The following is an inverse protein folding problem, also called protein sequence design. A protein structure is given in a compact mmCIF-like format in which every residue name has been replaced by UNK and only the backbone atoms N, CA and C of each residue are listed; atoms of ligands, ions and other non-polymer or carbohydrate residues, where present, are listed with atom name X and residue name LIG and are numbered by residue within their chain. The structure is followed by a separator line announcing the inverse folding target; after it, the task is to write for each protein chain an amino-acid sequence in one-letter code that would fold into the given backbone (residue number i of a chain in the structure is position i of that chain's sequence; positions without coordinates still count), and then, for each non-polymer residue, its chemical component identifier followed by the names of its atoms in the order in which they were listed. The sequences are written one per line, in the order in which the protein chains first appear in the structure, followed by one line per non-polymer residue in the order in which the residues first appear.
data_IF_336630832932
#
_entry.id   IF_336630832932
#
_cell.length_a   1.000
_cell.length_b   1.000
_cell.length_c   1.000
_cell.angle_alpha   90.00
_cell.angle_beta   90.00
_cell.angle_gamma   90.00
#
_symmetry.space_group_name_H-M   'P 1'
#
loop_
_entity.id
_entity.type
_entity.pdbx_description
1 polymer ?
#
# COMPACT_ATOMS: atom_id res chain seq x y z
N UNK A 1 28.91 11.78 7.31
CA UNK A 1 30.75 11.62 6.98
C UNK A 1 31.20 12.72 5.98
N UNK A 2 31.45 13.49 7.06
CA UNK A 2 32.93 14.01 6.37
C UNK A 2 34.12 13.66 6.11
N UNK A 3 35.00 13.80 5.53
CA UNK A 3 36.15 13.73 5.37
C UNK A 3 36.57 14.60 6.62
N UNK A 4 38.18 14.32 7.19
CA UNK A 4 39.19 14.74 7.93
C UNK A 4 39.50 16.51 7.36
N UNK A 5 39.43 17.33 8.40
CA UNK A 5 39.24 18.50 8.06
C UNK A 5 40.67 19.47 8.81
N UNK A 6 41.64 18.24 9.44
CA UNK A 6 42.58 19.27 10.28
C UNK A 6 43.81 19.90 9.48
N UNK A 7 43.58 21.06 9.88
CA UNK A 7 45.09 22.07 8.91
C UNK A 7 46.12 20.96 8.70
N UNK A 8 46.59 19.89 9.32
CA UNK A 8 47.46 19.12 8.52
C UNK A 8 46.99 17.85 7.51
N UNK A 9 45.53 17.78 7.35
CA UNK A 9 45.36 17.35 6.31
C UNK A 9 45.66 17.68 4.41
N UNK A 10 45.51 16.50 4.29
CA UNK A 10 46.77 16.30 2.86
C UNK A 10 45.25 16.96 1.58
N UNK A 11 45.74 17.74 0.80
CA UNK A 11 44.83 18.32 -0.40
C UNK A 11 44.94 17.05 -1.10
N UNK A 12 45.39 16.03 -1.48
CA UNK A 12 44.12 15.28 -2.35
C UNK A 12 44.49 13.57 -1.63
N UNK A 13 43.85 12.90 -2.08
CA UNK A 13 44.12 11.46 -1.48
C UNK A 13 45.24 10.85 -2.01
N UNK A 14 46.49 10.63 -0.66
CA UNK A 14 47.66 10.31 -0.93
C UNK A 14 47.81 8.46 -1.33
N UNK A 15 48.81 8.71 -2.18
CA UNK A 15 48.96 7.48 -2.75
C UNK A 15 49.52 6.14 -2.01
N UNK A 16 48.46 4.99 -1.31
CA UNK A 16 48.61 4.34 -0.42
C UNK A 16 49.65 3.30 -1.02
N UNK A 17 50.89 2.80 0.38
CA UNK A 17 51.69 1.90 0.46
C UNK A 17 51.45 0.47 -0.34
N UNK A 18 52.51 0.06 -1.40
CA UNK A 18 52.05 -1.55 -1.63
C UNK A 18 51.69 -2.86 -0.85
N UNK A 19 50.22 -3.08 -0.65
CA UNK A 19 49.84 -4.22 -0.30
C UNK A 19 50.64 -5.44 0.12
N UNK A 20 50.95 -5.13 1.65
CA UNK A 20 51.59 -6.38 2.54
C UNK A 20 50.75 -7.46 2.59
N UNK A 21 50.85 -8.76 3.21
CA UNK A 21 50.07 -9.77 3.56
C UNK A 21 49.17 -9.10 4.66
N UNK A 22 47.61 -9.80 4.46
CA UNK A 22 46.66 -9.09 5.54
C UNK A 22 46.99 -9.62 6.59
N UNK A 23 46.30 -9.15 7.78
CA UNK A 23 46.41 -9.62 9.31
C UNK A 23 45.53 -8.68 10.25
N UNK A 24 45.56 -9.16 11.42
CA UNK A 24 44.57 -8.25 12.09
C UNK A 24 45.53 -7.39 13.28
N UNK A 25 44.83 -6.29 14.12
CA UNK A 25 45.31 -5.54 14.59
C UNK A 25 45.48 -6.11 15.70
N UNK A 26 46.77 -5.63 16.39
CA UNK A 26 48.03 -6.20 17.79
C UNK A 26 47.75 -5.28 19.11
N UNK A 27 47.84 -5.02 20.08
CA UNK A 27 48.17 -4.56 21.27
C UNK A 27 49.88 -4.62 21.35
N UNK A 28 50.23 -5.62 20.70
CA UNK A 28 51.61 -6.05 20.66
C UNK A 28 51.91 -7.06 22.08
N UNK A 29 53.19 -7.57 22.42
CA UNK A 29 53.34 -8.02 23.77
C UNK A 29 54.96 -7.83 23.75
N UNK A 30 55.10 -7.35 24.75
CA UNK A 30 56.74 -6.51 25.05
C UNK A 30 57.45 -7.90 25.76
N UNK A 31 56.47 -9.17 26.18
CA UNK A 31 57.74 -9.67 26.87
C UNK A 31 58.38 -10.63 25.32
N UNK A 32 57.18 -11.04 24.26
CA UNK A 32 57.57 -11.40 23.26
C UNK A 32 58.17 -11.18 21.91
N UNK A 33 58.34 -10.08 22.53
CA UNK A 33 59.16 -8.92 21.46
C UNK A 33 58.27 -8.56 20.43
N UNK A 34 56.63 -8.82 20.87
CA UNK A 34 55.55 -8.50 19.33
C UNK A 34 55.10 -6.81 19.72
N UNK A 35 55.69 -5.83 18.52
CA UNK A 35 55.42 -4.74 18.28
C UNK A 35 53.88 -4.56 18.28
N UNK A 36 53.15 -3.57 18.69
CA UNK A 36 51.84 -3.03 18.37
C UNK A 36 51.74 -2.76 17.33
N UNK A 37 50.32 -2.76 16.70
CA UNK A 37 50.17 -2.53 15.24
C UNK A 37 50.32 -0.51 14.77
N UNK A 38 51.21 0.07 13.70
CA UNK A 38 50.96 1.43 13.08
C UNK A 38 49.73 1.50 12.17
N UNK A 39 48.38 1.87 13.13
CA UNK A 39 47.07 2.31 12.25
C UNK A 39 48.11 3.69 11.11
N UNK A 40 47.87 3.25 10.07
CA UNK A 40 48.35 4.42 8.68
C UNK A 40 46.82 4.90 8.27
N UNK A 41 47.38 6.11 7.76
CA UNK A 41 46.84 7.40 7.18
C UNK A 41 46.46 6.60 5.80
N UNK A 42 46.62 5.77 5.08
CA UNK A 42 45.68 5.01 4.09
C UNK A 42 44.75 4.24 4.14
N UNK A 43 45.28 3.30 5.82
CA UNK A 43 44.03 2.56 6.00
C UNK A 43 42.83 3.71 6.42
N UNK A 44 43.02 4.67 7.30
CA UNK A 44 41.91 5.46 7.69
C UNK A 44 41.31 6.25 6.46
N UNK A 45 42.10 6.42 5.31
CA UNK A 45 41.60 7.24 3.83
C UNK A 45 40.50 5.95 3.42
N UNK A 46 40.96 4.50 3.54
CA UNK A 46 40.21 4.09 2.62
C UNK A 46 39.08 3.87 3.38
N UNK A 47 38.81 3.39 4.46
CA UNK A 47 37.31 3.68 5.68
C UNK A 47 36.47 4.55 5.42
N UNK A 48 37.44 5.61 5.46
CA UNK A 48 36.80 7.18 5.24
C UNK A 48 36.13 7.22 3.62
N UNK A 49 36.72 7.01 2.43
CA UNK A 49 36.61 7.06 1.60
C UNK A 49 35.61 6.11 1.16
N UNK A 50 35.62 4.60 1.57
CA UNK A 50 34.66 3.80 1.30
C UNK A 50 32.93 4.18 2.18
N UNK A 51 32.90 4.82 2.98
CA UNK A 51 31.90 5.39 3.73
C UNK A 51 31.41 6.76 3.00
N UNK A 52 32.46 6.94 2.44
CA UNK A 52 32.33 9.05 1.26
C UNK A 52 31.53 8.28 0.31
N UNK A 53 31.94 7.05 -0.55
CA UNK A 53 31.25 6.47 -1.66
C UNK A 53 29.77 5.84 -1.58
N UNK A 54 29.46 5.35 -0.40
CA UNK A 54 28.40 4.75 -0.40
C UNK A 54 27.55 6.58 -0.29
N UNK A 55 27.58 7.27 0.18
CA UNK A 55 26.86 8.55 0.26
C UNK A 55 27.16 8.91 -0.51
N UNK A 56 27.52 9.14 -1.62
CA UNK A 56 28.10 9.67 -3.28
C UNK A 56 27.11 8.70 -3.82
N UNK A 57 26.96 7.17 -3.72
CA UNK A 57 25.89 6.16 -4.70
C UNK A 57 24.54 6.59 -4.06
N UNK A 58 23.92 7.11 -2.85
CA UNK A 58 22.88 7.64 -2.12
C UNK A 58 22.35 8.53 -2.82
N UNK A 59 23.10 10.12 -3.52
CA UNK A 59 23.12 11.12 -3.52
C UNK A 59 22.79 11.85 -2.29
N UNK A 60 23.73 11.32 -1.51
CA UNK A 60 23.82 12.43 -0.18
C UNK A 60 24.88 13.16 -0.11
N UNK A 61 24.93 14.37 -0.02
CA UNK A 61 26.19 15.40 0.45
C UNK A 61 27.01 15.33 1.84
N UNK A 62 28.07 15.48 1.65
CA UNK A 62 28.61 15.07 2.74
C UNK A 62 28.45 16.24 3.75
N UNK A 63 28.39 16.29 5.51
CA UNK A 63 28.11 17.04 6.37
C UNK A 63 28.76 16.66 7.71
N UNK A 64 29.83 18.03 7.92
CA UNK A 64 30.49 17.67 9.28
C UNK A 64 29.50 17.87 10.49
N UNK A 65 27.93 18.40 10.56
CA UNK A 65 27.34 18.90 11.53
C UNK A 65 25.93 17.52 11.35
N UNK A 66 26.16 16.44 10.23
CA UNK A 66 25.19 15.29 10.21
C UNK A 66 25.74 14.11 11.06
N UNK A 67 25.14 13.01 12.08
CA UNK A 67 25.47 11.86 12.74
C UNK A 67 24.81 10.83 12.06
N UNK A 68 23.91 11.10 11.19
CA UNK A 68 23.15 10.04 10.52
C UNK A 68 23.27 9.69 8.86
N UNK A 69 24.62 10.04 8.18
CA UNK A 69 24.56 9.99 6.88
C UNK A 69 24.34 8.29 6.20
N UNK A 70 25.42 7.87 6.78
CA UNK A 70 25.85 6.85 6.02
C UNK A 70 24.27 5.79 6.23
N UNK A 71 23.58 6.26 7.47
CA UNK A 71 22.32 5.55 7.74
C UNK A 71 20.96 6.07 6.41
N UNK A 72 20.68 7.21 6.11
CA UNK A 72 20.13 7.66 5.25
C UNK A 72 20.99 7.40 4.25
N UNK A 73 21.84 6.93 3.70
CA UNK A 73 22.26 6.19 2.57
C UNK A 73 21.79 5.02 2.07
N UNK A 74 21.98 4.32 3.03
CA UNK A 74 21.41 2.93 3.34
C UNK A 74 20.13 3.12 3.24
N UNK A 75 19.44 3.27 4.10
CA UNK A 75 18.08 3.73 4.05
C UNK A 75 17.29 4.03 2.59
N UNK A 76 18.04 5.15 1.32
CA UNK A 76 17.61 5.53 0.88
C UNK A 76 17.75 4.14 -0.51
N UNK A 77 19.33 3.80 -0.85
CA UNK A 77 19.47 2.61 -1.26
C UNK A 77 18.77 1.21 -1.14
N UNK A 78 17.93 1.38 -0.39
CA UNK A 78 17.46 -0.42 0.58
C UNK A 78 15.88 0.01 1.10
N UNK A 79 15.11 0.67 -0.25
CA UNK A 79 14.19 1.20 0.66
C UNK A 79 12.81 0.74 -0.34
N UNK A 80 12.54 -0.97 -0.41
CA UNK A 80 11.12 -1.25 -0.47
C UNK A 80 10.00 -0.60 -0.51
N UNK A 81 9.30 -0.71 -1.06
CA UNK A 81 7.55 0.21 -1.54
C UNK A 81 6.66 -0.65 -0.24
N UNK A 82 6.35 0.40 0.59
CA UNK A 82 5.71 0.50 1.78
C UNK A 82 3.86 0.03 1.29
N UNK A 83 3.59 -1.14 1.87
CA UNK A 83 2.80 -2.03 1.82
C UNK A 83 2.81 -3.48 0.71
N UNK A 84 3.85 -3.58 -0.13
CA UNK A 84 4.10 -4.37 -0.71
C UNK A 84 4.03 -5.88 0.48
N UNK A 85 3.11 -7.24 0.43
CA UNK A 85 2.67 -7.89 0.88
C UNK A 85 2.72 -9.57 0.35
N UNK A 86 3.29 -10.37 1.10
CA UNK A 86 3.17 -11.67 0.32
C UNK A 86 2.15 -12.23 0.74
N UNK A 87 1.18 -13.66 -0.02
CA UNK A 87 -0.14 -14.46 0.42
C UNK A 87 -0.83 -13.28 1.88
N UNK A 88 -1.31 -12.95 1.31
CA UNK A 88 -1.78 -11.36 2.45
C UNK A 88 -3.39 -11.86 2.31
N UNK A 89 -4.40 -12.26 3.40
CA UNK A 89 -5.67 -12.47 3.34
C UNK A 89 -6.31 -11.60 5.10
N UNK A 90 -7.79 -11.81 4.71
CA UNK A 90 -8.60 -11.87 5.53
C UNK A 90 -9.68 -12.26 4.85
N UNK A 91 -10.62 -13.07 6.14
CA UNK A 91 -11.93 -14.16 5.57
C UNK A 91 -12.69 -13.31 7.30
N UNK A 92 -13.86 -12.71 6.72
CA UNK A 92 -15.07 -12.55 7.64
C UNK A 92 -16.10 -13.36 7.30
N UNK A 93 -16.46 -14.79 7.70
CA UNK A 93 -17.92 -15.50 6.97
C UNK A 93 -18.78 -15.07 7.78
N UNK A 94 -18.84 -14.44 8.67
CA UNK A 94 -19.80 -13.76 9.24
C UNK A 94 -20.04 -12.22 9.92
N UNK A 95 -20.75 -11.30 9.39
CA UNK A 95 -20.36 -9.90 10.06
C UNK A 95 -20.12 -9.69 11.61
N UNK A 96 -18.82 -8.97 11.86
CA UNK A 96 -18.34 -9.50 13.02
C UNK A 96 -17.22 -7.71 13.05
N UNK A 97 -17.37 -7.39 14.02
CA UNK A 97 -16.98 -6.36 14.62
C UNK A 97 -14.66 -6.73 15.28
N UNK A 98 -15.06 -8.20 15.20
CA UNK A 98 -13.54 -8.50 15.00
C UNK A 98 -12.93 -9.26 13.46
N UNK A 99 -11.66 -9.56 13.32
CA UNK A 99 -11.51 -9.74 12.48
C UNK A 99 -9.50 -9.83 11.98
N UNK A 100 -9.30 -11.44 11.58
CA UNK A 100 -8.20 -11.59 11.29
C UNK A 100 -7.01 -11.25 10.16
N UNK A 101 -6.29 -10.47 10.22
CA UNK A 101 -5.46 -10.06 8.75
C UNK A 101 -4.07 -11.17 9.14
N UNK A 102 -3.67 -11.45 8.16
CA UNK A 102 -2.34 -12.64 7.98
C UNK A 102 -1.70 -12.15 6.74
N UNK A 103 -0.44 -11.81 7.01
CA UNK A 103 0.46 -12.18 5.29
C UNK A 103 1.62 -12.83 6.02
N UNK A 104 2.20 -13.57 4.97
CA UNK A 104 3.43 -13.98 5.11
C UNK A 104 4.75 -13.39 5.23
N UNK A 105 4.77 -12.27 4.21
CA UNK A 105 5.90 -10.54 4.67
C UNK A 105 4.89 -9.32 5.05
N UNK A 106 5.08 -8.35 5.43
CA UNK A 106 4.57 -7.22 4.71
C UNK A 106 5.73 -6.41 5.32
N UNK A 107 5.86 -5.23 4.37
CA UNK A 107 6.72 -3.92 4.61
C UNK A 107 6.00 -2.94 4.87
N UNK A 108 6.55 -2.38 5.59
CA UNK A 108 5.78 -0.62 6.53
C UNK A 108 6.89 -0.14 6.16
N UNK A 109 6.39 1.11 6.70
CA UNK A 109 7.43 2.59 6.49
C UNK A 109 7.27 3.29 7.56
N UNK A 110 8.22 4.38 7.44
CA UNK A 110 7.91 5.92 9.13
C UNK A 110 7.37 6.81 8.31
N UNK A 111 7.32 6.87 6.57
CA UNK A 111 6.74 8.09 5.87
C UNK A 111 6.86 6.94 4.63
N UNK A 112 6.77 7.76 3.31
CA UNK A 112 6.68 7.91 2.06
C UNK A 112 7.98 7.80 1.77
N UNK A 113 8.83 7.22 1.08
CA UNK A 113 10.39 6.70 0.89
C UNK A 113 11.26 7.25 2.36
N UNK A 114 10.56 6.77 3.77
CA UNK A 114 11.20 6.96 4.54
C UNK A 114 11.55 5.53 5.00
N UNK A 115 12.28 5.15 6.24
CA UNK A 115 12.67 3.99 6.59
C UNK A 115 12.03 2.88 6.69
N UNK A 116 12.47 1.41 6.20
CA UNK A 116 11.24 0.47 5.89
C UNK A 116 11.81 -0.68 6.36
N UNK A 117 10.64 -1.09 7.40
CA UNK A 117 10.60 -2.55 7.83
C UNK A 117 10.37 -3.67 7.46
N UNK A 118 10.65 -5.31 7.01
CA UNK A 118 9.95 -6.17 6.84
C UNK A 118 9.33 -7.08 7.71
N UNK A 119 8.29 -7.11 7.91
CA UNK A 119 7.79 -7.85 9.00
C UNK A 119 7.42 -9.78 8.59
N UNK A 120 7.81 -10.06 9.26
CA UNK A 120 7.65 -11.79 8.75
C UNK A 120 6.55 -12.43 9.55
N UNK A 121 5.64 -13.47 8.77
CA UNK A 121 4.34 -13.84 9.63
C UNK A 121 3.64 -13.08 10.49
N UNK A 122 3.14 -12.01 9.74
CA UNK A 122 1.78 -11.27 10.54
C UNK A 122 0.69 -11.76 10.82
N UNK A 123 0.08 -11.83 11.67
CA UNK A 123 -0.85 -12.42 12.42
C UNK A 123 -1.39 -11.93 13.08
N UNK A 124 -2.56 -10.62 12.86
CA UNK A 124 -2.69 -9.85 13.70
C UNK A 124 -4.86 -9.77 13.86
N UNK A 125 -5.00 -9.57 14.64
CA UNK A 125 -6.35 -8.87 14.84
C UNK A 125 -6.81 -7.96 15.41
N UNK A 126 -8.24 -7.42 14.75
CA UNK A 126 -8.51 -6.05 15.03
C UNK A 126 -9.82 -6.16 15.05
N UNK A 127 -9.95 -5.30 16.29
CA UNK A 127 -11.28 -5.25 16.95
C UNK A 127 -12.15 -3.79 16.69
N UNK A 128 -12.70 -3.41 15.62
CA UNK A 128 -13.36 -2.30 15.62
C UNK A 128 -14.71 -1.88 16.62
N UNK A 129 -14.60 -2.27 17.71
CA UNK A 129 -15.37 -1.56 18.93
C UNK A 129 -14.12 -1.36 20.33
N UNK A 130 -12.99 -1.24 19.86
CA UNK A 130 -11.84 -0.52 20.62
C UNK A 130 -11.18 0.22 19.89
N UNK A 131 -10.04 0.51 20.80
CA UNK A 131 -9.92 2.24 19.87
C UNK A 131 -7.79 1.97 20.67
N UNK A 132 -7.49 2.05 19.84
CA UNK A 132 -5.62 1.80 19.97
C UNK A 132 -5.10 0.66 19.18
N UNK A 133 -3.97 0.05 19.64
CA UNK A 133 -3.24 -1.13 18.29
C UNK A 133 -4.42 -2.13 18.61
N UNK A 134 -4.77 -2.71 17.75
CA UNK A 134 -5.29 -3.72 17.46
C UNK A 134 -7.43 -3.32 17.83
N UNK A 135 -7.66 -2.27 17.17
CA UNK A 135 -8.87 -1.30 17.01
C UNK A 135 -8.82 -0.46 16.08
N UNK A 136 -9.76 0.91 16.27
CA UNK A 136 -10.01 1.95 15.31
C UNK A 136 -9.15 2.56 15.89
N UNK A 137 -8.09 3.70 15.52
CA UNK A 137 -7.59 5.14 15.76
C UNK A 137 -7.98 6.09 16.90
N UNK A 138 -9.42 6.21 16.50
CA UNK A 138 -9.90 6.92 17.29
C UNK A 138 -11.27 6.59 16.64
N UNK A 139 -12.20 7.62 18.16
CA UNK A 139 -13.86 7.22 18.03
C UNK A 139 -14.47 6.12 17.30
N UNK A 140 -15.40 5.43 16.93
CA UNK A 140 -16.11 4.16 16.73
C UNK A 140 -16.17 4.38 15.24
N UNK A 141 -15.79 2.86 14.47
CA UNK A 141 -15.75 2.20 12.97
C UNK A 141 -17.28 3.07 12.89
N UNK A 142 -17.58 3.16 11.27
CA UNK A 142 -18.37 3.83 10.18
C UNK A 142 -19.50 3.23 10.67
N UNK A 143 -20.69 3.29 10.50
CA UNK A 143 -21.77 2.71 10.29
C UNK A 143 -22.36 2.23 8.41
N UNK A 144 -22.26 1.52 8.04
CA UNK A 144 -22.43 1.40 6.69
C UNK A 144 -21.39 2.13 5.87
N UNK A 145 -20.32 2.02 6.07
CA UNK A 145 -19.08 2.99 5.21
C UNK A 145 -17.84 2.35 4.81
N UNK A 146 -16.49 2.60 4.94
CA UNK A 146 -15.06 1.85 4.99
C UNK A 146 -14.33 2.07 5.86
N UNK A 147 -13.56 1.39 7.14
CA UNK A 147 -12.29 1.32 7.33
C UNK A 147 -11.35 0.66 6.56
N UNK A 148 -10.30 1.89 6.48
CA UNK A 148 -8.87 1.37 6.63
C UNK A 148 -8.08 0.91 7.10
N UNK A 149 -7.36 -0.75 6.90
CA UNK A 149 -6.43 -1.08 7.83
C UNK A 149 -4.95 -1.16 7.24
N UNK A 150 -4.61 -0.67 8.52
CA UNK A 150 -2.94 -0.66 8.52
C UNK A 150 -2.49 -1.53 9.47
N UNK A 151 -1.06 -2.18 8.89
CA UNK A 151 -0.19 -3.07 9.43
C UNK A 151 0.93 -1.88 10.30
N UNK A 152 0.97 -1.49 11.37
CA UNK A 152 1.43 -0.59 12.18
C UNK A 152 2.62 -1.59 13.06
N UNK A 153 3.87 -0.73 13.43
CA UNK A 153 5.09 -1.46 13.72
C UNK A 153 6.05 -0.32 14.48
N UNK A 154 6.51 -0.83 16.12
CA UNK A 154 7.25 -0.39 16.82
C UNK A 154 8.80 -0.82 16.49
N UNK A 155 9.46 0.43 16.02
CA UNK A 155 10.74 -0.03 15.77
C UNK A 155 11.74 -0.64 16.95
N UNK A 156 11.20 -0.21 17.80
CA UNK A 156 12.28 -0.07 19.15
C UNK A 156 12.09 -1.37 19.58
N UNK A 157 10.73 -2.14 20.09
CA UNK A 157 10.19 -2.60 20.51
C UNK A 157 9.98 -4.26 20.04
N UNK A 158 9.63 -4.00 18.48
CA UNK A 158 9.56 -4.78 18.06
C UNK A 158 8.09 -5.19 17.49
N UNK A 159 7.06 -4.87 18.29
CA UNK A 159 5.71 -4.76 18.24
C UNK A 159 5.30 -4.69 16.88
N UNK A 160 4.08 -5.02 16.89
CA UNK A 160 3.15 -5.28 15.61
C UNK A 160 1.49 -5.35 15.85
N UNK A 161 0.91 -4.63 15.44
CA UNK A 161 -0.32 -4.86 15.56
C UNK A 161 -1.20 -4.16 13.75
N UNK A 162 -2.39 -4.15 14.23
CA UNK A 162 -3.59 -3.59 12.91
C UNK A 162 -3.59 -2.24 13.53
N UNK A 163 -3.99 -1.04 12.71
CA UNK A 163 -4.93 0.23 13.30
C UNK A 163 -5.79 0.36 12.14
N UNK A 164 -7.50 0.69 12.30
CA UNK A 164 -8.05 0.92 12.03
C UNK A 164 -8.78 2.16 11.92
N UNK A 165 -8.89 2.78 10.34
CA UNK A 165 -9.29 4.61 10.29
C UNK A 165 -10.26 4.79 9.68
N UNK A 166 -11.27 5.62 9.50
CA UNK A 166 -12.40 5.75 8.52
C UNK A 166 -12.32 6.05 7.43
N UNK A 167 -12.02 5.82 6.46
CA UNK A 167 -11.49 5.85 4.87
C UNK A 167 -13.27 5.97 4.40
N UNK A 168 -14.03 6.16 4.73
CA UNK A 168 -15.64 6.54 4.01
C UNK A 168 -15.83 7.85 2.90
N UNK A 169 -14.72 8.61 3.54
CA UNK A 169 -15.29 10.30 2.53
C UNK A 169 -13.47 10.49 2.02
N UNK A 170 -12.55 9.73 1.92
CA UNK A 170 -11.59 10.18 1.53
C UNK A 170 -10.58 9.10 1.68
N UNK A 171 -9.50 9.17 0.30
CA UNK A 171 -8.83 7.98 0.33
C UNK A 171 -7.26 7.85 1.10
N UNK A 172 -7.42 6.59 2.03
CA UNK A 172 -6.62 6.06 2.92
C UNK A 172 -5.35 6.46 2.17
N UNK A 173 -4.30 6.71 2.72
CA UNK A 173 -3.03 6.93 2.45
C UNK A 173 -2.46 5.31 2.09
N UNK A 174 -1.43 5.27 1.64
CA UNK A 174 -0.17 3.88 2.10
C UNK A 174 0.27 3.81 3.13
N UNK A 175 0.73 4.74 3.67
CA UNK A 175 1.41 4.91 5.22
C UNK A 175 0.07 5.53 5.99
N UNK A 176 0.07 5.63 7.17
CA UNK A 176 -1.37 6.45 7.97
C UNK A 176 -0.43 7.61 8.12
N UNK A 177 -1.33 8.77 7.63
CA UNK A 177 -0.80 9.78 8.14
C UNK A 177 -1.82 10.81 9.17
N UNK A 178 -2.59 9.94 9.81
CA UNK A 178 -3.38 10.22 10.85
C UNK A 178 -3.06 10.53 12.37
N UNK A 179 -2.96 10.99 13.28
CA UNK A 179 -2.32 11.54 14.37
C UNK A 179 -2.55 11.02 15.73
N UNK A 180 -3.35 9.63 15.22
CA UNK A 180 -3.69 8.76 16.34
C UNK A 180 -3.34 7.42 16.64
N UNK A 181 -1.66 7.51 15.90
CA UNK A 181 -0.85 6.58 15.67
C UNK A 181 -0.69 6.22 17.62
N UNK A 182 -0.77 4.67 17.84
CA UNK A 182 -0.49 4.33 19.10
C UNK A 182 1.22 4.69 19.76
N UNK A 183 1.10 4.80 21.06
CA UNK A 183 2.34 5.24 21.23
C UNK A 183 3.79 4.23 20.84
N UNK A 184 4.74 4.54 20.94
CA UNK A 184 6.22 4.08 20.01
C UNK A 184 5.78 3.11 18.84
N UNK A 185 4.42 3.05 18.42
CA UNK A 185 4.46 2.80 17.09
C UNK A 185 4.89 4.23 15.66
N UNK A 186 5.70 3.73 14.86
CA UNK A 186 6.40 4.53 14.35
C UNK A 186 6.44 4.38 12.35
N UNK A 187 6.15 3.20 12.07
CA UNK A 187 5.36 2.60 10.70
C UNK A 187 4.21 1.81 10.62
N UNK A 188 3.85 2.12 9.34
CA UNK A 188 2.82 1.50 8.89
C UNK A 188 2.61 1.30 7.20
N UNK A 189 1.90 0.41 6.79
CA UNK A 189 1.32 0.38 5.68
C UNK A 189 -0.23 0.05 5.92
N UNK A 190 -0.70 0.70 4.04
CA UNK A 190 -2.05 0.62 4.52
C UNK A 190 -2.29 -1.31 3.91
N UNK A 191 -3.43 -2.03 4.36
CA UNK A 191 -2.96 -3.49 3.91
C UNK A 191 -4.52 -3.77 3.69
N UNK A 192 -5.73 -3.39 3.58
CA UNK A 192 -7.18 -3.25 3.67
C UNK A 192 -7.85 -1.99 3.23
N UNK A 193 -9.03 -2.10 2.70
CA UNK A 193 -9.79 -0.89 2.77
C UNK A 193 -10.99 -1.84 2.94
N UNK A 194 -11.65 -2.07 3.94
CA UNK A 194 -12.82 -2.89 4.16
C UNK A 194 -14.18 -2.37 4.48
N UNK A 195 -15.42 -2.84 4.02
CA UNK A 195 -16.85 -2.07 4.24
C UNK A 195 -17.23 -2.23 5.53
N UNK A 196 -18.18 -1.41 6.01
CA UNK A 196 -18.55 -1.61 7.76
C UNK A 196 -20.23 -1.63 7.51
N UNK A 197 -21.45 -2.62 8.00
CA UNK A 197 -22.12 -2.34 7.66
C UNK A 197 -22.99 -1.46 9.12
N UNK A 198 -24.45 -1.53 8.94
CA UNK A 198 -25.33 -0.52 9.81
C UNK A 198 -24.64 -0.16 11.41
N UNK A 199 -24.69 -2.04 11.68
CA UNK A 199 -23.71 -2.33 13.53
C UNK A 199 -22.45 -1.96 13.23
N UNK A 200 -21.53 -1.00 12.75
CA UNK A 200 -20.36 -0.77 12.60
C UNK A 200 -19.51 -2.17 12.71
N UNK A 201 -19.91 -3.13 11.87
CA UNK A 201 -19.03 -4.56 11.94
C UNK A 201 -18.87 -4.72 10.67
N UNK A 202 -17.21 -5.51 10.56
CA UNK A 202 -16.92 -6.19 8.77
C UNK A 202 -17.77 -5.94 8.50
N UNK A 203 -18.04 -6.30 7.35
CA UNK A 203 -19.11 -6.94 6.49
C UNK A 203 -18.49 -8.78 5.52
N UNK A 204 -19.30 -9.26 5.55
CA UNK A 204 -18.65 -10.73 4.98
C UNK A 204 -17.93 -10.35 3.51
N UNK A 205 -16.90 -10.99 3.60
CA UNK A 205 -16.16 -10.85 2.54
C UNK A 205 -14.58 -11.68 3.03
N UNK A 206 -14.11 -11.90 1.72
CA UNK A 206 -12.49 -12.65 1.84
C UNK A 206 -12.25 -11.47 0.52
N UNK A 207 -10.31 -11.40 1.84
CA UNK A 207 -9.42 -10.63 0.67
C UNK A 207 -7.98 -11.51 0.48
N UNK A 208 -7.60 -11.77 -0.69
CA UNK A 208 -6.70 -12.27 -1.54
C UNK A 208 -5.84 -10.82 -2.13
N UNK A 209 -4.15 -11.02 -1.27
CA UNK A 209 -3.43 -9.50 -1.45
C UNK A 209 -4.24 -7.96 -1.50
N UNK A 210 -4.36 -7.48 -2.44
CA UNK A 210 -4.79 -6.11 -2.42
C UNK A 210 -6.30 -6.51 -3.79
N UNK A 211 -7.09 -7.38 -3.60
CA UNK A 211 -8.41 -8.23 -4.05
C UNK A 211 -9.38 -8.19 -2.79
N UNK A 212 -10.37 -6.94 -2.76
CA UNK A 212 -11.58 -7.63 -1.58
C UNK A 212 -12.64 -8.12 -2.15
N UNK A 213 -13.29 -9.42 -1.51
CA UNK A 213 -14.54 -9.61 -1.99
C UNK A 213 -15.62 -9.83 -1.46
N UNK A 214 -16.89 -9.04 -1.85
CA UNK A 214 -17.53 -9.21 -0.61
C UNK A 214 -19.09 -9.78 -1.73
N UNK A 215 -20.30 -10.07 -0.58
CA UNK A 215 -21.45 -10.57 -1.22
C UNK A 215 -21.88 -9.15 -2.20
N UNK A 216 -22.56 -9.61 -3.35
CA UNK A 216 -22.96 -8.78 -4.21
C UNK A 216 -23.92 -7.42 -3.69
N UNK A 217 -23.68 -6.36 -4.09
CA UNK A 217 -24.21 -5.41 -3.46
C UNK A 217 -24.78 -4.37 -4.95
N UNK A 218 -26.23 -3.82 -5.08
CA UNK A 218 -26.52 -3.04 -6.23
C UNK A 218 -26.34 -2.24 -5.72
N UNK A 219 -25.99 -1.68 -7.38
CA UNK A 219 -25.46 -0.07 -7.86
C UNK A 219 -26.29 0.52 -8.11
N UNK A 220 -27.08 0.11 -9.43
CA UNK A 220 -27.87 1.04 -10.59
C UNK A 220 -28.76 -0.12 -10.88
N UNK A 221 -29.96 0.73 -10.98
CA UNK A 221 -31.25 0.11 -12.07
C UNK A 221 -31.84 0.91 -12.52
N UNK A 222 -31.46 1.33 -13.70
CA UNK A 222 -31.63 2.29 -14.79
C UNK A 222 -32.55 1.96 -15.84
N UNK A 223 -33.42 2.89 -16.49
CA UNK A 223 -34.54 2.35 -17.25
C UNK A 223 -34.63 3.43 -18.59
N UNK A 224 -33.77 4.21 -18.60
CA UNK A 224 -33.38 5.07 -20.00
C UNK A 224 -32.16 5.16 -20.96
N UNK A 225 -32.45 5.05 -21.70
CA UNK A 225 -31.14 4.37 -22.66
C UNK A 225 -30.91 5.25 -22.90
N UNK A 226 -29.34 5.56 -23.30
CA UNK A 226 -28.11 6.82 -23.35
C UNK A 226 -26.83 5.90 -24.22
N UNK A 227 -26.72 7.39 -25.54
CA UNK A 227 -25.63 7.34 -26.04
C UNK A 227 -24.36 7.80 -25.83
N UNK A 228 -24.74 8.45 -24.94
CA UNK A 228 -23.48 9.37 -24.51
C UNK A 228 -22.85 8.89 -23.09
N UNK A 229 -21.69 8.65 -23.28
CA UNK A 229 -21.03 8.07 -21.72
C UNK A 229 -21.39 8.49 -20.38
N UNK A 230 -22.70 8.52 -19.63
CA UNK A 230 -23.67 9.02 -18.69
C UNK A 230 -23.00 8.62 -17.39
N UNK A 231 -22.44 9.33 -15.85
CA UNK A 231 -21.86 8.42 -14.88
C UNK A 231 -22.69 8.03 -14.07
N UNK A 232 -22.24 7.25 -13.20
CA UNK A 232 -23.06 6.01 -12.51
C UNK A 232 -21.94 6.26 -11.42
N UNK A 233 -22.46 6.34 -9.90
CA UNK A 233 -21.55 6.65 -8.64
C UNK A 233 -21.64 5.04 -7.59
N UNK A 234 -20.61 4.19 -7.49
CA UNK A 234 -19.99 3.12 -6.80
C UNK A 234 -19.84 3.33 -5.49
N UNK A 235 -20.50 4.32 -4.77
CA UNK A 235 -20.28 4.64 -3.38
C UNK A 235 -20.48 3.94 -2.74
N UNK A 236 -21.38 3.42 -2.84
CA UNK A 236 -22.43 1.96 -1.88
C UNK A 236 -21.67 0.50 -2.00
N UNK A 237 -20.51 0.74 -2.67
CA UNK A 237 -20.30 -1.31 -2.75
C UNK A 237 -18.79 -0.98 -2.99
N UNK A 238 -17.98 0.59 -3.13
CA UNK A 238 -16.06 0.53 -3.59
C UNK A 238 -16.50 1.44 -2.50
N UNK A 239 -14.91 1.50 -2.21
CA UNK A 239 -14.73 2.45 -1.08
C UNK A 239 -13.73 3.24 -1.99
N UNK A 240 -13.25 4.99 -1.77
CA UNK A 240 -12.72 5.52 -2.43
C UNK A 240 -10.99 5.64 -2.97
N UNK A 241 -10.58 4.66 -2.08
CA UNK A 241 -9.13 3.78 -2.56
C UNK A 241 -9.34 2.74 -3.35
N UNK A 242 -10.71 2.11 -4.11
CA UNK A 242 -10.51 1.12 -5.18
C UNK A 242 -10.09 2.14 -6.63
N UNK A 243 -8.87 0.84 -6.96
CA UNK A 243 -8.14 0.90 -8.35
C UNK A 243 -9.28 -0.07 -9.47
N UNK A 244 -10.00 -0.99 -9.32
CA UNK A 244 -10.67 -1.64 -10.26
C UNK A 244 -12.15 -2.25 -9.42
N UNK A 245 -13.44 -2.34 -10.19
CA UNK A 245 -14.04 -2.98 -9.56
C UNK A 245 -14.84 -4.33 -10.34
N UNK A 246 -15.32 -4.98 -9.70
CA UNK A 246 -15.89 -6.40 -10.32
C UNK A 246 -17.25 -5.90 -9.64
N UNK A 247 -18.12 -6.08 -11.40
CA UNK A 247 -19.38 -5.90 -11.58
C UNK A 247 -19.91 -7.09 -12.77
N UNK A 248 -21.18 -6.93 -12.27
CA UNK A 248 -22.10 -8.23 -13.20
C UNK A 248 -22.90 -7.00 -13.30
N UNK A 249 -23.48 -7.20 -14.96
CA UNK A 249 -24.17 -5.85 -15.69
C UNK A 249 -24.97 -6.45 -16.28
N UNK A 250 -26.54 -6.17 -16.42
CA UNK A 250 -27.35 -6.88 -16.95
C UNK A 250 -27.93 -5.75 -17.59
N UNK A 251 -28.57 -5.97 -19.39
CA UNK A 251 -29.26 -4.72 -20.16
C UNK A 251 -30.19 -6.02 -20.22
N UNK A 252 -31.54 -5.31 -20.59
CA UNK A 252 -32.78 -6.02 -20.79
C UNK A 252 -33.45 -5.36 -21.48
N UNK A 253 -34.39 -5.87 -22.53
CA UNK A 253 -35.65 -4.87 -23.05
C UNK A 253 -36.90 -5.49 -23.29
N UNK A 254 -38.15 -4.94 -23.63
CA UNK A 254 -39.53 -5.82 -23.53
C UNK A 254 -39.64 -6.76 -25.13
N UNK A 255 -38.28 -6.39 -25.99
CA UNK A 255 -38.67 -7.10 -27.49
C UNK A 255 -37.28 -7.38 -27.64
N UNK A 256 -37.30 -8.88 -28.39
CA UNK A 256 -36.30 -9.24 -28.65
C UNK A 256 -35.75 -8.16 -30.06
N UNK A 257 -34.32 -7.87 -29.62
CA UNK A 257 -33.80 -7.21 -30.61
C UNK A 257 -32.29 -6.88 -30.82
N UNK A 258 -31.90 -6.18 -31.30
CA UNK A 258 -29.93 -5.73 -30.28
C UNK A 258 -30.33 -4.92 -28.99
N UNK A 259 -29.70 -5.62 -28.15
CA UNK A 259 -29.35 -5.07 -27.09
C UNK A 259 -27.96 -4.76 -26.72
N UNK A 260 -27.39 -3.83 -26.19
CA UNK A 260 -25.85 -3.35 -25.90
C UNK A 260 -25.54 -2.75 -24.68
N UNK A 261 -25.02 -2.87 -23.99
CA UNK A 261 -24.03 -1.88 -23.15
C UNK A 261 -22.47 -1.65 -22.96
N UNK A 262 -21.99 -0.49 -22.34
CA UNK A 262 -20.84 -0.15 -23.24
C UNK A 262 -20.84 0.41 -21.60
N UNK A 263 -19.45 -0.11 -20.70
CA UNK A 263 -18.80 0.64 -19.29
C UNK A 263 -17.84 1.08 -19.92
N UNK A 264 -17.42 2.26 -19.23
CA UNK A 264 -16.34 3.28 -19.24
C UNK A 264 -15.60 3.85 -18.24
N UNK A 265 -14.29 4.11 -17.82
CA UNK A 265 -13.56 4.18 -17.18
C UNK A 265 -13.61 6.12 -17.01
N UNK A 266 -13.87 6.54 -17.84
CA UNK A 266 -14.01 7.90 -17.98
C UNK A 266 -15.25 8.77 -18.80
N UNK A 267 -16.01 9.98 -18.94
CA UNK A 267 -16.90 10.79 -19.57
C UNK A 267 -16.23 10.26 -21.02
N UNK A 268 -14.85 10.31 -21.84
CA UNK A 268 -14.09 10.56 -22.85
C UNK A 268 -14.28 9.30 -23.40
N UNK A 269 -14.41 8.06 -23.02
CA UNK A 269 -14.40 6.94 -23.14
C UNK A 269 -13.32 6.12 -22.92
N UNK A 270 -12.55 6.38 -22.25
CA UNK A 270 -11.37 5.28 -21.67
C UNK A 270 -11.63 4.25 -21.03
N UNK A 271 -10.93 3.16 -21.66
CA UNK A 271 -11.23 1.42 -20.99
C UNK A 271 -12.61 1.27 -21.56
N UNK A 272 -13.04 1.39 -22.81
CA UNK A 272 -14.34 0.78 -22.72
C UNK A 272 -14.62 -0.77 -22.77
N UNK A 273 -15.58 -0.82 -22.35
CA UNK A 273 -15.89 -2.41 -22.36
C UNK A 273 -16.94 -2.62 -22.78
N UNK A 274 -16.97 -3.36 -24.04
CA UNK A 274 -18.66 -3.69 -24.38
C UNK A 274 -19.11 -5.17 -24.50
N UNK A 275 -20.54 -5.18 -24.49
CA UNK A 275 -21.51 -6.53 -24.39
C UNK A 275 -22.29 -6.08 -25.35
N UNK A 276 -22.75 -6.82 -26.41
CA UNK A 276 -23.88 -6.81 -27.07
C UNK A 276 -24.54 -8.00 -27.59
N UNK A 277 -25.88 -8.13 -28.21
CA UNK A 277 -26.07 -9.46 -28.51
C UNK A 277 -27.81 -8.71 -29.39
N UNK A 278 -27.62 -9.92 -30.48
CA UNK A 278 -28.80 -9.37 -31.76
C UNK A 278 -29.16 -10.63 -32.05
N UNK A 279 -30.15 -11.35 -32.30
CA UNK A 279 -31.43 -10.66 -31.38
C UNK A 279 -31.74 -11.40 -30.01
N UNK A 280 -31.44 -10.94 -28.97
CA UNK A 280 -31.81 -11.13 -27.83
C UNK A 280 -33.40 -9.91 -26.65
N UNK A 281 -33.69 -10.68 -25.82
CA UNK A 281 -34.78 -9.92 -24.70
C UNK A 281 -33.62 -9.03 -24.09
N UNK A 282 -32.50 -10.01 -23.24
CA UNK A 282 -31.50 -9.51 -22.43
C UNK A 282 -30.30 -10.00 -22.63
N UNK A 283 -28.99 -9.51 -21.96
CA UNK A 283 -28.04 -10.21 -22.15
C UNK A 283 -27.82 -9.91 -20.21
N UNK A 284 -26.92 -10.60 -19.73
CA UNK A 284 -25.69 -10.41 -18.64
C UNK A 284 -24.09 -10.60 -19.17
N UNK A 285 -23.63 -9.80 -18.30
CA UNK A 285 -22.00 -10.30 -17.95
C UNK A 285 -21.29 -9.89 -16.91
N UNK A 286 -20.77 -10.62 -16.63
CA UNK A 286 -19.77 -10.06 -15.80
C UNK A 286 -17.92 -9.37 -15.95
N UNK A 287 -17.78 -8.47 -15.52
CA UNK A 287 -16.59 -7.82 -15.69
C UNK A 287 -15.93 -8.20 -14.59
N UNK A 288 -14.57 -8.68 -14.39
CA UNK A 288 -13.59 -8.90 -13.28
C UNK A 288 -13.12 -7.90 -13.02
N UNK A 289 -12.71 -6.69 -13.67
CA UNK A 289 -12.13 -5.86 -13.57
C UNK A 289 -12.53 -4.54 -14.26
N UNK A 290 -12.91 -3.91 -13.95
CA UNK A 290 -13.06 -2.87 -14.51
C UNK A 290 -12.73 -0.94 -13.84
N UNK A 291 -11.94 -0.35 -14.57
CA UNK A 291 -10.76 0.03 -14.23
C UNK A 291 -11.21 1.67 -13.30
N UNK A 292 -10.96 2.07 -12.05
CA UNK A 292 -11.42 3.62 -11.71
C UNK A 292 -10.25 4.42 -11.73
N UNK A 293 -10.39 5.68 -12.61
CA UNK A 293 -9.97 7.42 -13.07
C UNK A 293 -9.93 7.74 -12.31
N UNK A 294 -11.89 8.14 -12.07
CA UNK A 294 -12.32 8.55 -11.04
C UNK A 294 -12.75 7.86 -9.33
N UNK A 295 -12.61 8.61 -8.80
CA UNK A 295 -12.81 7.52 -7.22
C UNK A 295 -14.14 7.46 -7.41
N UNK A 296 -14.64 5.70 -7.39
CA UNK A 296 -16.34 5.49 -6.98
C UNK A 296 -17.01 6.10 -8.31
N UNK A 297 -16.63 6.59 -9.26
CA UNK A 297 -17.35 6.70 -10.36
C UNK A 297 -16.72 5.67 -12.08
N UNK A 298 -17.83 5.19 -12.59
CA UNK A 298 -17.72 4.98 -14.32
C UNK A 298 -18.68 5.45 -14.79
N UNK A 299 -18.69 5.43 -16.14
CA UNK A 299 -19.53 5.80 -17.02
C UNK A 299 -20.60 4.73 -17.88
N UNK A 300 -21.44 4.92 -18.57
CA UNK A 300 -22.35 3.73 -19.67
C UNK A 300 -22.27 4.52 -20.52
N UNK A 301 -22.83 3.74 -21.68
CA UNK A 301 -24.09 3.73 -22.43
C UNK A 301 -25.01 2.53 -22.58
N UNK A 302 -25.96 2.42 -22.89
CA UNK A 302 -26.90 1.50 -23.11
C UNK A 302 -27.81 1.02 -23.75
N UNK A 303 -28.45 0.45 -24.77
CA UNK A 303 -29.55 0.49 -25.30
C UNK A 303 -30.44 -0.58 -25.94
N UNK A 304 -31.42 -0.94 -25.72
CA UNK A 304 -32.45 -1.85 -26.18
C UNK A 304 -34.08 -1.67 -26.39
N UNK A 305 -34.20 -2.21 -27.77
CA UNK A 305 -35.84 -2.60 -28.09
C UNK A 305 -36.99 -2.98 -27.22
N UNK A 306 -37.57 -1.26 -26.92
CA UNK A 306 -38.67 -1.53 -25.88
C UNK A 306 -38.59 -1.06 -24.76
N UNK A 307 -39.15 -1.07 -23.52
CA UNK A 307 -38.40 -0.59 -22.13
C UNK A 307 -37.05 -1.50 -21.81
N UNK A 308 -35.74 -0.16 -21.74
CA UNK A 308 -35.03 -0.67 -21.26
C UNK A 308 -34.97 -1.43 -19.99
N UNK A 309 -33.91 -2.12 -19.25
CA UNK A 309 -33.74 -1.93 -17.91
C UNK A 309 -31.85 -2.57 -17.65
N UNK A 310 -31.46 -1.88 -17.26
CA UNK A 310 -30.27 -2.00 -16.57
C UNK A 310 -29.61 -2.26 -15.46
N UNK A 311 -29.35 -3.20 -14.76
CA UNK A 311 -28.99 -3.34 -13.37
C UNK A 311 -27.43 -3.87 -13.70
N UNK A 312 -27.07 -2.70 -12.11
CA UNK A 312 -25.62 -2.64 -12.31
C UNK A 312 -25.29 -3.62 -10.90
N UNK A 313 -24.37 -4.42 -10.55
CA UNK A 313 -24.22 -5.15 -9.36
C UNK A 313 -22.78 -4.87 -8.65
N UNK A 314 -22.02 -4.92 -8.31
CA UNK A 314 -20.38 -4.95 -7.17
C UNK A 314 -20.50 -6.61 -6.92
N UNK A 315 -19.03 -6.58 -7.11
CA UNK A 315 -19.28 -7.89 -5.76
C UNK A 315 -17.64 -7.93 -5.39
N UNK A 316 -16.61 -7.05 -5.58
CA UNK A 316 -15.25 -6.53 -5.45
C UNK A 316 -14.69 -5.98 -5.84
N UNK A 317 -13.36 -5.05 -5.37
CA UNK A 317 -12.43 -4.41 -5.83
C UNK A 317 -11.25 -4.93 -5.82
N UNK A 318 -10.24 -4.16 -6.52
CA UNK A 318 -8.85 -3.84 -5.76
C UNK A 318 -8.28 -2.50 -5.15
N UNK A 319 -7.53 -2.67 -4.15
CA UNK A 319 -6.97 -1.15 -3.55
C UNK A 319 -5.48 -0.74 -3.70
#
# INVERSE_FOLDING_TARGET
MYRIDDATAATSLPVPEAAGTEGYFTEGNPATSTPATKVRGSWLNMIQEELCAILAAAGISRSKTSYNQVNLALQKMYAPVAGTMRNASMSVTTASATATFAADEIVVATALGGQTFKLANFNKTINLATTGAGGMDAGSAPASGYVALYAIYNPTTGASALLATNATSAVAPNVYGGANMPAGYTASALVSVWPTNASMQFVVGFQDDRRVRTSTRAIANISTQTTTPTPFSLSGAVPPNAKTVKLVVNVAGTSSANVFCNIYSSSTGIDQNQFASNPVTGLTVAFEAATLITPQTLYYTAGASGTMTLTITASGYTI
#
